data_IF_403395447552
#
_entry.id   IF_403395447552
#
_cell.length_a   1.000
_cell.length_b   1.000
_cell.length_c   1.000
_cell.angle_alpha   90.00
_cell.angle_beta   90.00
_cell.angle_gamma   90.00
#
_symmetry.space_group_name_H-M   'P 1'
#
loop_
_entity.id
_entity.type
_entity.pdbx_description
1 polymer ?
#
# COMPACT_ATOMS: atom_id res chain seq x y z
N UNK A 1 -4.01 10.85 -6.76
CA UNK A 1 -4.22 10.29 -6.05
C UNK A 1 -3.84 10.92 -4.60
N UNK A 2 -4.74 10.74 -3.37
CA UNK A 2 -4.49 11.47 -2.73
C UNK A 2 -3.57 10.69 -1.60
N UNK A 3 -2.33 11.63 -1.14
CA UNK A 3 -1.30 10.91 -0.38
C UNK A 3 -1.66 11.27 0.93
N UNK A 4 -0.98 10.43 1.99
CA UNK A 4 -1.76 10.57 3.25
C UNK A 4 -0.22 10.75 3.74
N UNK A 5 0.45 11.62 4.80
CA UNK A 5 1.51 11.72 5.43
C UNK A 5 1.03 11.35 6.75
N UNK A 6 1.92 10.82 7.41
CA UNK A 6 1.61 10.27 8.96
C UNK A 6 2.62 10.97 9.52
N UNK A 7 2.71 11.63 10.47
CA UNK A 7 3.76 12.78 11.39
C UNK A 7 2.88 12.39 12.88
N UNK A 8 3.05 11.03 13.19
CA UNK A 8 2.49 10.40 14.65
C UNK A 8 3.07 8.89 14.66
N UNK A 9 3.02 8.71 15.97
CA UNK A 9 3.44 6.99 16.50
C UNK A 9 2.07 5.93 15.79
N UNK A 10 2.56 4.68 15.65
CA UNK A 10 1.47 4.23 14.88
C UNK A 10 0.08 4.37 16.12
N UNK A 11 0.45 4.17 17.39
CA UNK A 11 -1.15 4.80 17.97
C UNK A 11 -1.47 5.81 18.33
N UNK A 12 -1.36 6.84 17.59
CA UNK A 12 -1.72 7.73 17.21
C UNK A 12 -1.67 8.34 16.00
N UNK A 13 -1.99 7.35 15.22
CA UNK A 13 -2.81 7.03 13.96
C UNK A 13 -4.42 6.79 13.78
N UNK A 14 -5.08 7.26 14.53
CA UNK A 14 -6.44 7.28 14.42
C UNK A 14 -7.32 8.44 13.86
N UNK A 15 -8.48 8.00 13.70
CA UNK A 15 -9.69 9.32 13.45
C UNK A 15 -9.79 9.95 14.13
N UNK A 16 -9.63 10.01 15.30
CA UNK A 16 -9.80 10.95 16.89
C UNK A 16 -8.73 11.80 16.27
N UNK A 17 -7.87 11.74 16.17
CA UNK A 17 -6.07 12.51 15.37
C UNK A 17 -6.48 13.21 14.07
N UNK A 18 -7.63 12.88 13.55
CA UNK A 18 -7.13 13.59 11.86
C UNK A 18 -7.09 11.95 10.73
N UNK A 19 -6.35 11.16 10.83
CA UNK A 19 -6.02 10.40 9.77
C UNK A 19 -7.37 9.08 9.41
N UNK A 20 -7.55 9.04 7.87
CA UNK A 20 -8.42 8.24 7.89
C UNK A 20 -7.62 7.20 6.62
N UNK A 21 -7.61 5.88 6.76
CA UNK A 21 -7.38 4.80 5.79
C UNK A 21 -8.21 5.62 4.33
N UNK A 22 -7.76 5.36 3.36
CA UNK A 22 -8.51 5.37 1.74
C UNK A 22 -10.11 4.67 1.48
N UNK A 23 -9.42 2.97 2.20
CA UNK A 23 -10.74 2.61 1.28
C UNK A 23 -11.75 3.05 2.11
N UNK A 24 -11.85 3.67 3.49
CA UNK A 24 -12.61 3.97 4.24
C UNK A 24 -13.55 5.06 3.12
N UNK A 25 -12.89 5.94 2.97
CA UNK A 25 -13.69 7.44 2.03
C UNK A 25 -14.04 6.56 1.17
N UNK A 26 -14.13 5.09 0.38
CA UNK A 26 -14.93 5.11 -0.32
C UNK A 26 -15.69 3.87 -0.22
N UNK A 27 -15.92 3.69 0.99
CA UNK A 27 -17.01 2.76 1.46
C UNK A 27 -16.77 1.52 1.62
N UNK A 28 -15.25 1.44 0.81
CA UNK A 28 -14.90 -0.20 0.94
C UNK A 28 -14.38 -1.02 2.04
N UNK A 29 -14.69 -1.79 2.32
CA UNK A 29 -14.46 -3.35 3.42
C UNK A 29 -13.12 -4.12 2.94
N UNK A 30 -12.33 -3.81 3.94
CA UNK A 30 -10.50 -4.44 3.76
C UNK A 30 -11.14 -6.24 4.15
N UNK A 31 -10.85 -6.78 3.71
CA UNK A 31 -11.01 -8.44 4.29
C UNK A 31 -9.63 -8.76 4.19
N UNK A 32 -8.92 -8.34 3.41
CA UNK A 32 -7.48 -9.17 3.63
C UNK A 32 -5.84 -7.94 2.95
N UNK A 33 -5.42 -7.53 3.99
CA UNK A 33 -4.24 -6.71 3.74
C UNK A 33 -2.70 -7.65 3.82
N UNK A 34 -2.13 -7.91 2.51
CA UNK A 34 -1.18 -8.25 2.46
C UNK A 34 0.42 -7.22 2.47
N UNK A 35 0.99 -7.43 3.35
CA UNK A 35 1.73 -6.67 3.95
C UNK A 35 3.27 -6.92 2.96
N UNK A 36 3.66 -6.22 2.25
CA UNK A 36 5.11 -6.91 1.73
C UNK A 36 6.37 -5.85 2.18
N UNK A 37 7.39 -6.27 3.12
CA UNK A 37 8.27 -5.70 3.91
C UNK A 37 9.07 -5.99 2.91
N UNK A 38 9.95 -4.50 2.80
CA UNK A 38 11.35 -4.16 1.85
C UNK A 38 12.06 -3.15 2.55
N UNK A 39 13.88 -3.86 2.81
CA UNK A 39 14.36 -2.93 3.01
C UNK A 39 15.13 -2.64 1.79
N UNK A 40 15.88 -3.58 0.91
CA UNK A 40 17.24 -2.91 0.53
C UNK A 40 17.25 -4.03 -1.24
N UNK A 41 16.05 -5.12 -1.01
CA UNK A 41 15.87 -6.18 -2.09
C UNK A 41 16.33 -5.47 -3.67
N UNK A 42 16.55 -6.23 -4.27
CA UNK A 42 16.95 -5.41 -5.61
C UNK A 42 15.73 -5.55 -6.65
N UNK A 43 15.29 -5.17 -7.76
CA UNK A 43 14.43 -5.36 -8.92
C UNK A 43 13.87 -6.26 -9.11
N UNK A 44 14.52 -7.64 -9.47
CA UNK A 44 14.15 -8.88 -10.01
C UNK A 44 13.17 -9.67 -8.71
N UNK A 45 13.88 -9.24 -7.71
CA UNK A 45 13.34 -9.86 -6.22
C UNK A 45 11.78 -9.38 -5.82
N UNK A 46 12.15 -7.47 -6.01
CA UNK A 46 10.87 -7.32 -5.94
C UNK A 46 9.78 -7.47 -7.30
N UNK A 47 10.21 -7.43 -8.46
CA UNK A 47 9.11 -7.93 -9.40
C UNK A 47 8.80 -9.90 -8.91
N UNK A 48 9.54 -10.62 -8.67
CA UNK A 48 8.92 -11.74 -8.43
C UNK A 48 7.85 -11.56 -7.24
N UNK A 49 7.77 -11.38 -6.42
CA UNK A 49 7.29 -11.31 -5.19
C UNK A 49 6.25 -10.29 -5.69
N UNK A 50 5.73 -9.61 -6.24
CA UNK A 50 4.82 -8.42 -6.29
C UNK A 50 3.79 -9.32 -8.06
N UNK A 51 4.87 -10.21 -8.71
CA UNK A 51 3.71 -11.11 -9.62
C UNK A 51 3.69 -12.19 -8.90
N UNK A 52 3.94 -12.97 -7.62
CA UNK A 52 3.78 -13.90 -6.85
C UNK A 52 2.24 -13.47 -6.23
N UNK A 53 2.01 -12.11 -5.84
CA UNK A 53 0.91 -11.90 -5.00
C UNK A 53 0.17 -11.57 -5.82
N UNK A 54 0.29 -10.91 -7.41
CA UNK A 54 -0.91 -10.60 -7.92
C UNK A 54 -1.32 -11.48 -8.42
N UNK A 55 -1.06 -12.52 -8.51
CA UNK A 55 -1.27 -13.99 -9.38
C UNK A 55 -2.24 -14.59 -8.28
N UNK A 56 -1.65 -14.49 -6.97
CA UNK A 56 -3.12 -14.73 -5.55
C UNK A 56 -3.75 -14.14 -6.00
N UNK A 57 -3.79 -12.76 -5.73
CA UNK A 57 -5.54 -11.95 -5.97
C UNK A 57 -6.09 -12.27 -7.10
N UNK A 58 -5.39 -12.55 -8.06
CA UNK A 58 -6.47 -12.80 -9.40
C UNK A 58 -7.14 -14.36 -9.32
N UNK A 59 -6.61 -15.03 -8.99
CA UNK A 59 -7.08 -16.13 -8.27
C UNK A 59 -8.34 -15.86 -7.28
N UNK A 60 -7.94 -15.59 -6.67
CA UNK A 60 -8.95 -14.69 -5.49
C UNK A 60 -10.31 -14.32 -6.02
N UNK A 61 -9.72 -13.49 -7.39
CA UNK A 61 -10.92 -12.81 -7.73
C UNK A 61 -11.59 -13.81 -8.74
N UNK A 62 -11.27 -14.84 -9.21
CA UNK A 62 -11.46 -15.31 -10.12
C UNK A 62 -12.51 -16.77 -9.38
N UNK A 63 -12.35 -16.68 -8.18
CA UNK A 63 -13.39 -17.33 -7.15
C UNK A 63 -14.86 -16.73 -7.49
N UNK A 64 -15.42 -17.22 -8.39
CA UNK A 64 -17.12 -16.81 -8.77
C UNK A 64 -18.25 -17.52 -7.77
N UNK A 65 -18.15 -18.31 -7.24
CA UNK A 65 -18.66 -19.48 -6.04
C UNK A 65 -18.17 -18.61 -5.17
N UNK A 66 -17.48 -18.20 -4.78
CA UNK A 66 -17.33 -17.84 -3.14
C UNK A 66 -18.53 -16.77 -2.97
N UNK A 67 -19.14 -16.97 -1.62
CA UNK A 67 -19.82 -16.05 -1.06
C UNK A 67 -19.40 -15.09 -0.63
N UNK A 68 -18.25 -15.24 -0.01
CA UNK A 68 -16.88 -14.78 0.94
C UNK A 68 -16.52 -13.39 0.21
N UNK A 69 -16.37 -13.84 -0.81
CA UNK A 69 -15.30 -12.85 -1.78
C UNK A 69 -16.49 -11.98 -2.37
N UNK A 70 -17.25 -12.72 -3.06
CA UNK A 70 -18.31 -11.39 -3.78
C UNK A 70 -19.59 -11.14 -3.27
N UNK A 71 -19.50 -11.40 -1.96
CA UNK A 71 -21.09 -10.56 -1.54
C UNK A 71 -20.61 -8.86 -1.18
N UNK A 72 -21.35 -8.07 -1.83
CA UNK A 72 -21.48 -7.22 -1.53
C UNK A 72 -20.25 -5.97 -2.42
N UNK A 73 -20.14 -6.76 -3.47
CA UNK A 73 -18.79 -5.83 -4.22
C UNK A 73 -18.03 -7.42 -5.11
N UNK A 74 -17.47 -6.33 -6.05
CA UNK A 74 -16.03 -6.99 -6.25
C UNK A 74 -15.23 -7.39 -5.35
N UNK A 75 -14.47 -8.90 -5.35
CA UNK A 75 -13.09 -9.40 -4.44
C UNK A 75 -12.07 -8.34 -4.59
N UNK A 76 -11.63 -7.74 -5.24
CA UNK A 76 -10.63 -7.20 -5.67
C UNK A 76 -10.64 -5.96 -4.57
N UNK A 77 -12.01 -5.14 -4.22
CA UNK A 77 -11.88 -4.35 -3.54
C UNK A 77 -11.99 -4.58 -1.87
N UNK A 78 -12.15 -5.62 -1.46
CA UNK A 78 -11.72 -6.05 -0.10
C UNK A 78 -10.30 -6.27 -0.18
N UNK A 79 -9.48 -6.47 -1.07
CA UNK A 79 -7.78 -6.99 -0.89
C UNK A 79 -7.30 -5.61 -0.80
N UNK A 80 -6.11 -5.56 -0.40
CA UNK A 80 -5.31 -4.28 0.17
C UNK A 80 -3.53 -5.05 -0.03
N UNK A 81 -2.53 -4.51 -0.94
CA UNK A 81 -1.82 -4.84 -1.03
C UNK A 81 -0.58 -3.56 -0.66
N UNK A 82 0.00 -3.70 0.72
CA UNK A 82 0.90 -2.64 1.08
C UNK A 82 2.08 -2.71 1.16
N UNK A 83 2.83 -2.14 0.57
CA UNK A 83 4.47 -1.76 0.36
C UNK A 83 5.08 -1.26 1.40
N UNK A 84 5.84 -2.24 2.50
CA UNK A 84 6.10 -1.06 3.75
C UNK A 84 8.06 -1.26 3.50
N UNK A 85 8.23 -0.07 3.04
CA UNK A 85 10.09 0.57 3.30
C UNK A 85 10.44 1.04 4.53
N UNK A 86 11.67 0.47 5.08
CA UNK A 86 12.46 0.93 5.99
C UNK A 86 13.26 2.08 5.74
N UNK A 87 12.31 2.91 5.31
CA UNK A 87 13.16 4.07 4.61
C UNK A 87 13.04 4.13 2.93
N UNK A 88 13.26 5.49 2.31
CA UNK A 88 13.74 5.18 1.13
C UNK A 88 15.62 5.46 0.96
N UNK A 89 16.26 5.95 1.90
CA UNK A 89 17.91 5.57 1.33
C UNK A 89 18.76 4.43 1.24
N UNK A 90 17.89 2.93 2.11
CA UNK A 90 18.18 2.13 1.89
C UNK A 90 17.76 1.40 0.69
N UNK A 91 16.22 1.81 0.45
CA UNK A 91 16.00 1.19 -0.76
C UNK A 91 16.06 1.28 -2.04
N UNK A 92 16.26 0.12 -2.93
CA UNK A 92 17.56 -0.08 -4.54
C UNK A 92 16.28 1.10 -5.60
N UNK A 93 17.17 1.91 -5.97
CA UNK A 93 16.93 2.83 -6.87
C UNK A 93 15.76 2.15 -8.42
N UNK A 94 16.72 1.29 -8.29
CA UNK A 94 15.95 0.50 -9.62
C UNK A 94 14.51 -0.11 -9.34
N UNK A 95 14.57 -0.67 -8.17
CA UNK A 95 13.13 -1.04 -7.37
C UNK A 95 12.54 -0.05 -7.17
N UNK A 96 12.28 1.29 -7.41
CA UNK A 96 11.64 2.43 -7.21
C UNK A 96 11.06 2.95 -8.50
N UNK A 97 12.15 2.63 -9.56
CA UNK A 97 11.95 2.66 -10.82
C UNK A 97 10.83 2.01 -11.28
N UNK A 98 10.69 0.80 -10.81
CA UNK A 98 9.90 -0.22 -11.49
C UNK A 98 8.36 -0.38 -10.75
N UNK A 99 8.49 0.38 -9.63
CA UNK A 99 7.29 0.67 -9.14
C UNK A 99 6.68 1.97 -9.32
N UNK A 100 7.24 2.77 -9.81
CA UNK A 100 7.06 4.23 -10.60
C UNK A 100 6.12 3.94 -11.67
N UNK A 101 6.34 3.07 -12.84
CA UNK A 101 6.88 2.66 -13.80
C UNK A 101 5.22 1.67 -13.48
N UNK A 102 4.68 0.81 -12.50
CA UNK A 102 3.81 0.75 -12.29
C UNK A 102 2.74 1.45 -11.78
N UNK A 103 2.87 2.40 -11.61
CA UNK A 103 2.03 3.50 -10.77
C UNK A 103 1.98 3.46 -9.55
N UNK A 104 2.56 2.38 -8.62
CA UNK A 104 2.77 2.19 -7.19
C UNK A 104 3.64 3.47 -6.62
N UNK A 105 4.33 4.02 -7.00
CA UNK A 105 4.86 4.94 -6.69
C UNK A 105 5.50 6.21 -7.40
N UNK A 106 5.56 7.41 -6.95
CA UNK A 106 5.24 8.94 -7.58
C UNK A 106 6.24 9.41 -7.00
N UNK A 107 7.64 9.64 -7.59
CA UNK A 107 8.34 10.50 -6.96
C UNK A 107 8.01 11.80 -7.22
N UNK A 108 8.54 12.89 -5.94
CA UNK A 108 8.38 14.07 -5.67
C UNK A 108 6.84 14.10 -4.89
N UNK A 109 6.09 13.49 -4.88
CA UNK A 109 4.64 13.55 -3.85
C UNK A 109 5.28 13.15 -2.49
N UNK A 110 6.22 12.82 -2.45
CA UNK A 110 6.46 12.31 -0.85
C UNK A 110 7.01 13.68 0.18
N UNK A 111 5.98 14.12 1.31
CA UNK A 111 6.60 14.82 2.22
C UNK A 111 7.22 14.52 3.59
N UNK A 112 8.65 14.86 3.69
CA UNK A 112 9.46 14.99 4.17
C UNK A 112 9.06 15.57 5.63
N UNK A 113 8.35 16.55 5.78
CA UNK A 113 7.96 17.77 6.41
C UNK A 113 6.25 18.11 6.44
N UNK A 114 5.73 17.53 7.31
CA UNK A 114 4.32 18.38 7.50
C UNK A 114 4.04 19.55 9.15
N UNK A 115 3.92 20.83 8.48
CA UNK A 115 4.41 21.68 9.65
C UNK A 115 5.23 21.51 10.82
N UNK A 116 6.34 21.40 10.23
CA UNK A 116 7.53 21.37 11.13
C UNK A 116 7.61 20.05 12.01
N UNK A 117 6.77 19.01 11.60
CA UNK A 117 7.32 17.57 11.58
C UNK A 117 7.59 16.26 11.08
N UNK A 118 8.50 15.91 11.19
CA UNK A 118 8.82 15.15 10.40
C UNK A 118 8.04 13.84 10.02
N UNK A 119 8.00 13.60 9.06
CA UNK A 119 7.40 12.43 8.26
C UNK A 119 7.51 11.26 8.95
N UNK A 120 6.68 10.25 9.64
CA UNK A 120 6.88 8.77 10.03
C UNK A 120 6.16 7.96 9.05
N UNK A 121 5.61 7.97 8.10
CA UNK A 121 4.85 7.51 6.61
C UNK A 121 4.00 8.31 5.98
N UNK A 122 4.12 7.77 4.58
CA UNK A 122 3.76 8.34 3.61
C UNK A 122 2.64 6.98 3.51
N UNK A 123 0.96 7.19 3.24
CA UNK A 123 -0.08 6.01 2.60
C UNK A 123 -0.84 6.85 1.68
N UNK A 124 -0.42 5.80 0.91
CA UNK A 124 -1.18 6.26 -1.04
C UNK A 124 -2.41 5.43 -1.34
#
# INVERSE_FOLDING_TARGET
MLDTAATCDPDDFTLRNGYNLRPAMYNRHTELLIAITYYNEDKQLTARTLHGVMQNVRDIVNLKKSEFWNKGGPAWQKIVVCLVFDGIGPCDKDTLDVLATVGIFQDGVMKRDVDGKETTAHIV
#
